data_IF_931965097013
#
_entry.id   IF_931965097013
#
_cell.length_a   1.000
_cell.length_b   1.000
_cell.length_c   1.000
_cell.angle_alpha   90.00
_cell.angle_beta   90.00
_cell.angle_gamma   90.00
#
_symmetry.space_group_name_H-M   'P 1'
#
loop_
_entity.id
_entity.type
_entity.pdbx_description
1 polymer ?
#
# COMPACT_ATOMS: atom_id res chain seq x y z
N UNK A 1 4.34 -21.56 2.15
CA UNK A 1 4.32 -20.78 0.74
C UNK A 1 4.21 -19.36 1.53
N UNK A 2 4.69 -18.35 1.72
CA UNK A 2 5.02 -17.44 2.33
C UNK A 2 3.82 -16.28 1.23
N UNK A 3 2.67 -15.13 2.50
CA UNK A 3 1.49 -14.87 2.08
C UNK A 3 2.28 -12.91 2.06
N UNK A 4 2.14 -12.49 0.71
CA UNK A 4 2.52 -10.80 1.25
C UNK A 4 1.77 -10.18 0.54
N UNK A 5 0.88 -9.19 1.51
CA UNK A 5 0.26 -8.23 0.93
C UNK A 5 0.73 -6.99 0.11
N UNK A 6 0.35 -6.53 -0.35
CA UNK A 6 0.71 -5.53 -1.61
C UNK A 6 0.03 -4.61 -1.41
N UNK A 7 0.39 -3.00 -0.91
CA UNK A 7 -0.58 -2.01 -0.77
C UNK A 7 -0.14 -0.78 -1.91
N UNK A 8 -0.91 -1.03 -2.94
CA UNK A 8 -0.75 -0.25 -4.06
C UNK A 8 -1.61 1.13 -4.34
N UNK A 9 -0.96 2.37 -4.47
CA UNK A 9 -1.87 3.80 -4.98
C UNK A 9 -2.62 3.13 -6.27
N UNK A 10 -1.85 2.49 -7.55
CA UNK A 10 -2.55 2.27 -9.01
C UNK A 10 -2.55 0.58 -8.91
N UNK A 11 -3.04 0.43 -10.19
CA UNK A 11 -2.61 -0.41 -10.56
C UNK A 11 -1.62 -1.14 -11.46
N UNK A 12 -1.03 -0.07 -11.93
CA UNK A 12 0.06 -0.17 -13.20
C UNK A 12 1.10 -0.70 -12.34
N UNK A 13 1.46 -0.67 -11.44
CA UNK A 13 2.38 -1.36 -10.33
C UNK A 13 2.88 -3.21 -10.02
N UNK A 14 1.59 -3.40 -10.27
CA UNK A 14 1.41 -5.23 -10.06
C UNK A 14 2.46 -5.83 -11.17
N UNK A 15 2.21 -5.76 -12.41
CA UNK A 15 3.04 -6.49 -13.17
C UNK A 15 4.69 -6.13 -12.37
N UNK A 16 5.11 -5.05 -12.52
CA UNK A 16 6.59 -4.60 -11.67
C UNK A 16 6.58 -5.35 -10.75
N UNK A 17 5.58 -5.52 -9.68
CA UNK A 17 5.85 -6.47 -8.49
C UNK A 17 6.26 -7.72 -8.68
N UNK A 18 5.21 -8.28 -9.43
CA UNK A 18 4.66 -9.83 -9.62
C UNK A 18 6.22 -10.12 -10.83
N UNK A 19 6.59 -9.52 -11.41
CA UNK A 19 8.09 -10.22 -11.84
C UNK A 19 8.84 -9.43 -11.28
N UNK A 20 8.98 -8.80 -9.86
CA UNK A 20 10.59 -9.04 -9.34
C UNK A 20 10.60 -9.84 -8.10
N UNK A 21 9.25 -10.46 -7.97
CA UNK A 21 9.12 -11.57 -7.03
C UNK A 21 8.77 -13.16 -7.73
N UNK A 22 8.78 -12.84 -9.27
CA UNK A 22 8.76 -14.03 -9.71
C UNK A 22 9.68 -15.20 -9.66
N UNK A 23 10.83 -15.06 -9.33
CA UNK A 23 11.69 -16.32 -8.78
C UNK A 23 11.57 -16.60 -7.01
N UNK A 24 10.35 -15.84 -6.13
CA UNK A 24 10.86 -15.96 -4.82
C UNK A 24 9.52 -17.33 -5.34
N UNK A 25 9.63 -17.96 -3.80
CA UNK A 25 8.30 -18.72 -3.70
C UNK A 25 6.93 -18.25 -2.66
N UNK A 26 6.75 -16.89 -2.85
CA UNK A 26 5.75 -16.04 -2.31
C UNK A 26 4.39 -16.21 -2.88
N UNK A 27 3.13 -15.72 -2.39
CA UNK A 27 2.20 -15.77 -2.71
C UNK A 27 1.71 -13.60 -2.34
N UNK A 28 1.83 -12.88 -3.48
CA UNK A 28 1.39 -12.04 -3.48
C UNK A 28 0.00 -11.73 -3.37
N UNK A 29 -0.63 -10.73 -2.94
CA UNK A 29 -2.08 -9.81 -2.49
C UNK A 29 -2.33 -9.01 -2.63
N UNK A 30 -2.91 -8.38 -3.72
CA UNK A 30 -2.70 -7.12 -4.01
C UNK A 30 -3.84 -6.40 -3.52
N UNK A 31 -3.97 -5.18 -3.05
CA UNK A 31 -4.30 -4.33 -2.46
C UNK A 31 -4.42 -3.24 -3.33
N UNK A 32 -5.46 -2.79 -3.70
CA UNK A 32 -4.97 -1.16 -4.60
C UNK A 32 -6.29 -0.14 -3.57
N UNK A 33 -6.30 0.69 -3.42
CA UNK A 33 -6.70 2.16 -2.96
C UNK A 33 -6.21 3.45 -3.65
N UNK A 34 -7.05 3.76 -5.13
CA UNK A 34 -6.67 4.92 -5.45
C UNK A 34 -7.32 6.38 -5.08
N UNK A 35 -7.65 6.10 -3.60
CA UNK A 35 -8.90 7.03 -2.79
C UNK A 35 -7.73 7.94 -1.72
N UNK A 36 -6.85 7.10 -1.18
CA UNK A 36 -5.75 8.07 -0.51
C UNK A 36 -5.10 8.84 -1.18
N UNK A 37 -4.07 8.67 -2.43
CA UNK A 37 -3.36 9.49 -2.84
C UNK A 37 -4.37 10.89 -3.79
N UNK A 38 -5.72 9.87 -4.12
CA UNK A 38 -6.18 11.43 -4.90
C UNK A 38 -7.23 12.33 -3.53
N UNK A 39 -7.59 12.19 -2.24
CA UNK A 39 -7.80 12.63 -1.47
C UNK A 39 -6.42 13.30 -1.07
N UNK A 40 -5.30 13.22 -0.71
CA UNK A 40 -4.46 13.86 -0.74
C UNK A 40 -3.56 14.67 -1.25
N UNK A 41 -3.64 14.80 -2.86
CA UNK A 41 -3.66 15.43 -3.94
C UNK A 41 -5.09 17.03 -3.44
N UNK A 42 -6.07 16.31 -3.65
CA UNK A 42 -7.31 17.27 -4.36
C UNK A 42 -7.96 18.06 -2.91
N UNK A 43 -7.71 17.18 -1.74
CA UNK A 43 -8.52 17.76 -0.55
C UNK A 43 -7.46 18.50 0.54
N UNK A 44 -7.70 19.67 0.79
CA UNK A 44 -6.85 20.61 1.85
C UNK A 44 -7.77 20.56 2.70
N UNK A 45 -8.55 19.63 3.34
CA UNK A 45 -8.90 19.81 4.61
C UNK A 45 -8.55 17.88 4.75
N UNK A 46 -8.03 17.50 4.33
CA UNK A 46 -7.61 15.58 4.26
C UNK A 46 -5.98 15.93 4.98
N UNK A 47 -6.10 15.90 6.37
CA UNK A 47 -5.26 16.07 7.31
C UNK A 47 -4.13 14.90 7.41
N UNK A 48 -3.00 14.90 8.34
CA UNK A 48 -2.07 13.63 8.54
C UNK A 48 -2.95 12.46 9.26
N UNK A 49 -3.91 13.29 10.17
CA UNK A 49 -4.35 12.35 11.10
C UNK A 49 -5.77 11.75 10.43
N UNK A 50 -6.33 11.75 9.07
CA UNK A 50 -7.17 11.05 8.53
C UNK A 50 -6.43 10.14 7.35
N UNK A 51 -5.16 10.44 6.80
CA UNK A 51 -4.36 9.64 6.27
C UNK A 51 -4.05 8.44 7.10
N UNK A 52 -3.36 9.00 8.12
CA UNK A 52 -3.20 7.73 9.21
C UNK A 52 -4.52 6.70 9.60
N UNK A 53 -5.45 7.38 9.67
CA UNK A 53 -6.47 6.28 10.43
C UNK A 53 -6.85 5.40 9.13
N UNK A 54 -6.86 5.94 7.86
CA UNK A 54 -7.17 5.35 6.64
C UNK A 54 -6.28 4.32 6.57
N UNK A 55 -5.16 4.52 6.68
CA UNK A 55 -3.89 3.71 6.58
C UNK A 55 -4.31 2.71 7.46
N UNK A 56 -4.47 2.98 8.39
CA UNK A 56 -4.63 1.60 9.53
C UNK A 56 -5.76 0.97 9.79
N UNK A 57 -6.84 1.44 8.94
CA UNK A 57 -7.83 0.65 8.91
C UNK A 57 -7.50 -0.04 7.62
N UNK A 58 -7.13 0.04 6.73
CA UNK A 58 -6.58 -0.70 5.62
C UNK A 58 -5.50 -2.12 6.51
N UNK A 59 -4.65 -1.62 6.66
CA UNK A 59 -3.82 -2.20 7.34
C UNK A 59 -4.32 -3.44 8.48
N UNK A 60 -5.81 -3.01 8.99
CA UNK A 60 -6.25 -4.08 9.75
C UNK A 60 -7.09 -4.68 8.86
N UNK A 61 -8.00 -4.67 8.33
CA UNK A 61 -8.18 -5.72 6.85
C UNK A 61 -7.24 -6.31 5.91
N UNK A 62 -6.14 -5.29 6.04
CA UNK A 62 -4.85 -6.87 5.48
C UNK A 62 -4.16 -7.80 6.47
N UNK A 63 -4.67 -7.27 7.64
CA UNK A 63 -4.10 -8.58 8.62
C UNK A 63 -5.20 -9.28 8.66
N UNK A 64 -6.36 -9.54 8.33
CA UNK A 64 -7.61 -10.15 8.39
C UNK A 64 -6.98 -11.46 7.31
N UNK A 65 -6.19 -10.97 6.70
CA UNK A 65 -5.57 -12.10 5.25
C UNK A 65 -4.82 -13.27 5.53
N UNK A 66 -4.69 -13.37 6.62
CA UNK A 66 -3.75 -14.21 7.08
C UNK A 66 -2.13 -14.41 6.42
N UNK A 67 -1.49 -12.91 6.49
CA UNK A 67 -0.59 -13.10 5.81
C UNK A 67 0.91 -12.55 6.78
N UNK A 68 2.10 -12.54 6.30
CA UNK A 68 3.17 -12.98 6.84
C UNK A 68 3.90 -11.73 6.31
N UNK A 69 3.52 -11.10 5.46
CA UNK A 69 4.15 -9.13 5.70
C UNK A 69 3.60 -8.44 4.68
N UNK A 70 3.59 -6.94 4.79
CA UNK A 70 2.98 -6.02 4.34
C UNK A 70 4.12 -5.50 3.48
N UNK A 71 3.81 -5.23 1.74
CA UNK A 71 4.81 -4.75 0.84
C UNK A 71 3.93 -3.06 0.99
N UNK A 72 4.44 -2.15 1.01
CA UNK A 72 3.35 -0.72 0.68
C UNK A 72 4.66 0.19 -0.32
N UNK A 73 4.09 0.26 -1.76
CA UNK A 73 4.75 1.34 -2.25
C UNK A 73 4.91 2.47 -1.44
N UNK A 74 6.18 2.94 -1.30
CA UNK A 74 6.15 4.31 -0.69
C UNK A 74 7.05 5.11 -1.89
N UNK A 75 6.14 6.52 -2.15
CA UNK A 75 6.80 7.58 -2.88
C UNK A 75 7.58 8.05 -2.25
N UNK A 76 9.21 7.80 -2.38
CA UNK A 76 10.27 8.21 -1.79
C UNK A 76 10.07 9.79 -1.37
N UNK A 77 9.45 10.77 -2.20
CA UNK A 77 9.33 11.90 -2.17
C UNK A 77 7.83 12.35 -0.83
N UNK A 78 6.91 11.57 -0.68
CA UNK A 78 6.57 11.39 0.41
C UNK A 78 6.86 11.54 1.73
N UNK A 79 8.11 11.05 1.88
CA UNK A 79 8.74 10.65 3.27
C UNK A 79 9.68 12.03 3.88
N UNK A 80 10.51 11.83 2.69
CA UNK A 80 11.28 13.47 2.67
C UNK A 80 11.09 15.07 3.25
N UNK A 81 9.58 15.00 2.28
CA UNK A 81 8.79 15.93 2.91
C UNK A 81 8.35 16.08 4.32
N UNK A 82 8.40 14.90 5.01
CA UNK A 82 8.08 14.86 6.64
C UNK A 82 9.28 14.92 7.61
N UNK A 83 10.44 15.05 6.93
CA UNK A 83 11.63 15.70 8.08
C UNK A 83 12.26 17.26 7.97
#
# INVERSE_FOLDING_TARGET
MKKIACLHAHHSNIEYIERAFEVLEVELIHFVDPILSRRIENDKGFGRAQAQNKLKNQLKWIAESNIDAVLREVNVSSIVNQF
#
